data_IF_971443674572
#
_entry.id   IF_971443674572
#
_cell.length_a   1.000
_cell.length_b   1.000
_cell.length_c   1.000
_cell.angle_alpha   90.00
_cell.angle_beta   90.00
_cell.angle_gamma   90.00
#
_symmetry.space_group_name_H-M   'P 1'
#
loop_
_entity.id
_entity.type
_entity.pdbx_description
1 polymer ?
#
# COMPACT_ATOMS: atom_id res chain seq x y z
N UNK A 1 6.22 -5.61 14.54
CA UNK A 1 5.84 -6.78 13.87
C UNK A 1 6.10 -6.42 12.58
N UNK A 2 7.39 -6.35 12.17
CA UNK A 2 7.03 -5.86 10.59
C UNK A 2 6.48 -6.71 9.77
N UNK A 3 5.16 -6.20 8.93
CA UNK A 3 4.41 -6.86 8.33
C UNK A 3 5.42 -7.22 6.74
N UNK A 4 5.39 -8.10 6.36
CA UNK A 4 6.50 -8.07 4.96
C UNK A 4 4.92 -8.21 4.16
N UNK A 5 5.15 -7.55 2.99
CA UNK A 5 3.90 -7.00 1.64
C UNK A 5 4.34 -8.41 0.84
N UNK A 6 5.42 -9.26 1.23
CA UNK A 6 5.49 -10.25 0.27
C UNK A 6 4.21 -10.99 -0.23
N UNK A 7 3.51 -11.55 0.46
CA UNK A 7 2.03 -12.12 0.00
C UNK A 7 0.95 -11.38 -1.06
N UNK A 8 1.51 -10.04 -0.92
CA UNK A 8 0.45 -8.94 -1.38
C UNK A 8 0.89 -8.64 -2.97
N UNK A 9 2.65 -8.79 -3.17
CA UNK A 9 3.56 -8.61 -4.32
C UNK A 9 2.49 -9.55 -5.72
N UNK A 10 2.08 -10.53 -5.66
CA UNK A 10 1.22 -11.55 -6.33
C UNK A 10 2.62 -11.99 -7.41
N UNK A 11 3.67 -11.97 -7.14
CA UNK A 11 4.73 -12.56 -7.78
C UNK A 11 5.88 -11.43 -8.69
N UNK A 12 5.42 -9.87 -8.30
CA UNK A 12 6.27 -8.75 -8.67
C UNK A 12 7.33 -8.92 -7.96
N UNK A 13 8.37 -8.77 -9.26
CA UNK A 13 9.90 -9.75 -9.20
C UNK A 13 9.92 -7.84 -8.81
N UNK A 14 10.29 -6.72 -7.32
CA UNK A 14 10.23 -5.66 -6.98
C UNK A 14 12.35 -5.58 -6.49
N UNK A 15 12.57 -4.95 -5.97
CA UNK A 15 14.06 -5.01 -6.09
C UNK A 15 13.89 -4.97 -4.16
N UNK A 16 14.54 -5.68 -3.34
CA UNK A 16 14.34 -5.23 -1.88
C UNK A 16 14.40 -3.96 -1.39
N UNK A 17 14.63 -2.70 -2.21
CA UNK A 17 14.33 -1.27 -1.33
C UNK A 17 13.58 -1.08 -1.34
N UNK A 18 12.66 -1.72 -2.87
CA UNK A 18 11.25 -1.46 -3.04
C UNK A 18 10.14 -2.13 -2.39
N UNK A 19 10.58 -3.40 -2.11
CA UNK A 19 9.69 -4.53 -0.86
C UNK A 19 9.73 -3.94 0.25
N UNK A 20 10.72 -3.20 0.98
CA UNK A 20 10.66 -2.34 1.71
C UNK A 20 10.05 -1.13 2.06
N UNK A 21 9.99 -0.21 1.14
CA UNK A 21 9.44 0.82 1.22
C UNK A 21 8.10 0.38 0.90
N UNK A 22 7.32 -0.59 0.45
CA UNK A 22 6.33 -0.80 0.02
C UNK A 22 5.64 -1.46 1.76
N UNK A 23 6.11 -2.38 1.92
CA UNK A 23 6.00 -2.86 3.23
C UNK A 23 5.67 -1.91 4.44
N UNK A 24 6.71 -1.04 4.42
CA UNK A 24 6.57 0.17 5.35
C UNK A 24 5.10 1.10 5.09
N UNK A 25 5.03 1.48 3.72
CA UNK A 25 3.69 2.32 3.40
C UNK A 25 2.45 1.28 3.72
N UNK A 26 2.68 0.43 3.33
CA UNK A 26 1.57 -0.53 4.09
C UNK A 26 1.12 -0.55 5.63
N UNK A 27 2.17 -0.43 6.45
CA UNK A 27 1.82 -0.15 8.05
C UNK A 27 1.73 0.78 8.24
N UNK A 28 2.24 2.10 7.82
CA UNK A 28 1.61 3.16 7.53
C UNK A 28 0.50 3.87 7.98
N UNK A 29 -0.09 3.12 5.97
CA UNK A 29 -1.19 3.43 5.73
C UNK A 29 -2.78 2.88 6.69
N UNK A 30 -2.13 1.69 7.28
CA UNK A 30 -3.07 0.92 7.97
C UNK A 30 -3.06 1.72 9.15
N UNK A 31 -2.10 1.91 9.58
CA UNK A 31 -2.46 3.15 11.11
C UNK A 31 -3.09 4.12 10.78
N UNK A 32 -2.78 4.63 9.24
CA UNK A 32 -3.37 6.09 9.16
C UNK A 32 -4.85 5.63 9.00
N UNK A 33 -5.47 4.45 8.86
CA UNK A 33 -6.80 4.72 8.49
C UNK A 33 -7.73 3.47 9.66
N UNK A 34 -6.71 3.61 10.22
CA UNK A 34 -7.33 2.32 11.84
C UNK A 34 -8.14 1.02 11.28
N UNK A 35 -7.50 0.31 10.25
CA UNK A 35 -8.38 -0.71 9.72
C UNK A 35 -7.46 -1.81 10.01
N UNK A 36 -8.40 -3.05 10.82
CA UNK A 36 -8.03 -4.64 10.49
C UNK A 36 -8.16 -5.12 9.94
N UNK A 37 -7.67 -6.38 9.17
CA UNK A 37 -8.31 -7.50 8.67
C UNK A 37 -7.22 -7.71 7.38
N UNK A 38 -7.38 -8.93 6.86
CA UNK A 38 -6.69 -9.26 5.55
C UNK A 38 -7.20 -8.88 4.08
N UNK A 39 -7.90 -8.45 3.97
CA UNK A 39 -9.06 -7.58 3.41
C UNK A 39 -8.60 -6.45 3.22
N UNK A 40 -8.25 -5.53 4.18
CA UNK A 40 -8.13 -4.07 3.97
C UNK A 40 -6.63 -4.15 3.92
N UNK A 41 -5.66 -5.01 3.87
CA UNK A 41 -4.77 -5.04 4.02
C UNK A 41 -4.12 -5.22 2.23
N UNK A 42 -4.57 -5.98 2.10
CA UNK A 42 -4.64 -6.33 0.45
C UNK A 42 -5.12 -5.33 -0.28
N UNK A 43 -6.31 -4.81 0.05
CA UNK A 43 -6.41 -3.54 -0.68
C UNK A 43 -5.35 -2.49 -0.31
N UNK A 44 -5.43 -1.86 0.44
CA UNK A 44 -4.11 -1.24 0.58
C UNK A 44 -2.39 -1.66 -0.22
N UNK A 45 -1.88 -3.08 0.54
CA UNK A 45 -1.06 -3.00 -0.89
C UNK A 45 -1.29 -2.89 -1.88
N UNK A 46 -2.41 -3.44 -3.08
CA UNK A 46 -2.55 -3.49 -4.13
C UNK A 46 -2.35 -1.55 -4.57
N UNK A 47 -2.71 -0.83 -3.85
CA UNK A 47 -2.89 0.25 -3.57
C UNK A 47 -1.51 0.91 -3.88
N UNK A 48 -1.09 0.56 -3.23
CA UNK A 48 0.60 1.33 -2.79
C UNK A 48 1.22 0.58 -4.00
N UNK A 49 1.14 -0.55 -4.33
CA UNK A 49 1.88 -1.11 -5.85
C UNK A 49 1.78 -0.29 -6.59
N UNK A 50 0.04 0.11 -7.40
CA UNK A 50 -0.30 0.48 -8.10
C UNK A 50 0.85 1.71 -7.99
N UNK A 51 0.73 2.94 -7.13
CA UNK A 51 1.60 4.11 -6.95
C UNK A 51 3.14 3.73 -7.08
N UNK A 52 3.92 3.33 -6.98
CA UNK A 52 4.70 2.52 -6.91
C UNK A 52 5.04 2.39 -8.54
N UNK A 53 4.10 1.81 -9.27
CA UNK A 53 4.36 1.14 -10.35
C UNK A 53 4.18 2.46 -11.34
N UNK A 54 4.00 3.54 -10.82
CA UNK A 54 4.02 4.97 -11.54
C UNK A 54 5.27 5.76 -11.15
N UNK A 55 5.96 5.09 -10.90
CA UNK A 55 6.80 5.59 -10.85
C UNK A 55 8.02 6.31 -9.05
N UNK A 56 6.55 6.26 -8.30
CA UNK A 56 6.45 6.37 -7.25
C UNK A 56 7.28 6.11 -5.83
N UNK A 57 8.18 6.38 -5.63
CA UNK A 57 9.72 5.40 -4.31
C UNK A 57 9.13 5.65 -3.17
N UNK A 58 8.86 7.22 -2.49
CA UNK A 58 9.30 7.77 -1.74
C UNK A 58 7.88 7.16 -0.53
N UNK A 59 8.11 6.35 0.18
CA UNK A 59 7.06 5.38 1.02
C UNK A 59 6.25 6.55 1.63
N UNK A 60 6.38 8.00 1.76
CA UNK A 60 5.13 8.60 2.33
C UNK A 60 4.49 9.09 1.31
N UNK A 61 4.81 9.35 -0.05
CA UNK A 61 4.13 9.56 -1.07
C UNK A 61 3.37 8.27 -1.61
N UNK A 62 4.31 7.27 -1.03
CA UNK A 62 3.29 6.22 -1.72
C UNK A 62 2.23 5.75 -0.92
N UNK A 63 2.10 6.05 0.60
CA UNK A 63 1.23 6.15 1.94
C UNK A 63 -0.32 7.39 1.23
N UNK A 64 0.64 8.38 1.20
CA UNK A 64 -0.46 9.57 0.79
C UNK A 64 -1.32 8.88 -0.54
N UNK A 65 -0.24 8.60 -1.70
CA UNK A 65 -1.09 8.51 -3.00
C UNK A 65 -1.93 7.04 -2.93
N UNK A 66 -2.00 6.18 -1.81
CA UNK A 66 -2.64 5.56 -1.25
C UNK A 66 -3.97 5.54 -0.44
N UNK A 67 -3.87 6.59 0.09
CA UNK A 67 -4.64 6.84 0.80
C UNK A 67 -5.72 8.18 0.16
N UNK A 68 -4.91 8.46 -0.78
CA UNK A 68 -5.95 9.37 -1.44
C UNK A 68 -6.89 8.44 -2.96
N UNK A 69 -6.17 7.47 -3.14
CA UNK A 69 -6.99 6.34 -4.12
C UNK A 69 -8.02 5.88 -3.16
N UNK A 70 -7.54 5.39 -1.76
CA UNK A 70 -8.45 4.38 -1.33
C UNK A 70 -9.79 5.26 -0.23
N UNK A 71 -9.72 6.69 -0.62
CA UNK A 71 -10.66 7.56 -0.03
C UNK A 71 -11.58 7.91 -1.39
N UNK A 72 -10.96 7.67 -2.48
CA UNK A 72 -11.54 8.18 -3.75
C UNK A 72 -12.52 6.94 -3.91
N UNK A 73 -11.88 5.92 -4.03
CA UNK A 73 -12.95 4.91 -3.96
C UNK A 73 -13.92 4.32 -3.00
N UNK A 74 -13.87 4.86 -1.76
CA UNK A 74 -14.47 5.41 -0.76
C UNK A 74 -16.11 6.69 -0.87
N UNK A 75 -15.24 7.49 -1.71
CA UNK A 75 -16.30 8.38 -1.88
C UNK A 75 -17.43 8.36 -3.24
N UNK A 76 -16.33 7.69 -3.89
CA UNK A 76 -16.91 6.98 -5.14
C UNK A 76 -18.16 5.27 -5.25
N UNK A 77 -18.18 5.60 -4.11
CA UNK A 77 -19.25 3.88 -4.24
C UNK A 77 -21.20 4.95 -4.00
N UNK A 78 -21.58 4.78 -5.11
CA UNK A 78 -23.08 4.60 -5.28
C UNK A 78 -23.36 3.08 -5.94
#
# INVERSE_FOLDING_TARGET
MEMSIGPYLDGLNVDRETERLLGLALDMTRVALELEGDLANRTIAKTIIEVAKAGERNPDLLCEGALKKLRQHHLFGD
#
